data_IF_053713364801
#
_entry.id   IF_053713364801
#
_cell.length_a   1.000
_cell.length_b   1.000
_cell.length_c   1.000
_cell.angle_alpha   90.00
_cell.angle_beta   90.00
_cell.angle_gamma   90.00
#
_symmetry.space_group_name_H-M   'P 1'
#
loop_
_entity.id
_entity.type
_entity.pdbx_description
1 polymer ?
#
# COMPACT_ATOMS: atom_id res chain seq x y z
N UNK A 1 18.13 4.21 0.03
CA UNK A 1 17.51 3.08 -0.14
C UNK A 1 16.19 3.23 1.04
N UNK A 2 15.45 4.02 1.01
CA UNK A 2 14.45 4.76 2.00
C UNK A 2 13.60 3.65 2.20
N UNK A 3 13.67 2.65 2.83
CA UNK A 3 12.86 1.28 3.62
C UNK A 3 11.42 2.02 4.60
N UNK A 4 10.36 1.30 4.58
CA UNK A 4 9.14 2.03 4.91
C UNK A 4 9.37 2.28 6.62
N UNK A 5 8.24 3.76 6.58
CA UNK A 5 8.79 3.94 7.15
C UNK A 5 7.92 3.18 8.81
N UNK A 6 8.09 1.78 8.47
CA UNK A 6 7.78 1.16 10.16
C UNK A 6 8.79 0.77 10.60
N UNK A 7 9.02 0.82 11.97
CA UNK A 7 9.97 0.51 12.55
C UNK A 7 10.44 -1.26 13.52
N UNK A 8 9.96 -2.46 12.42
CA UNK A 8 10.12 -2.95 13.43
C UNK A 8 11.02 -3.77 14.46
N UNK A 9 11.21 -4.60 15.03
CA UNK A 9 12.42 -5.26 16.11
C UNK A 9 13.30 -6.00 15.14
N UNK A 10 14.32 -5.78 15.00
CA UNK A 10 15.75 -6.58 14.28
C UNK A 10 15.44 -7.79 13.97
N UNK A 11 14.97 -8.41 14.92
CA UNK A 11 15.05 -10.21 15.20
C UNK A 11 13.33 -10.59 14.38
N UNK A 12 12.99 -8.98 14.06
CA UNK A 12 11.37 -9.49 13.42
C UNK A 12 11.14 -9.56 11.79
N UNK A 13 10.29 -9.78 11.10
CA UNK A 13 10.47 -9.87 9.56
C UNK A 13 10.08 -7.94 9.66
N UNK A 14 10.39 -7.76 8.80
CA UNK A 14 10.31 -6.52 8.15
C UNK A 14 8.96 -6.22 6.88
N UNK A 15 7.61 -6.63 7.31
CA UNK A 15 6.74 -6.82 6.37
C UNK A 15 6.45 -6.00 5.26
N UNK A 16 6.34 -5.10 5.47
CA UNK A 16 6.59 -3.64 4.63
C UNK A 16 7.57 -3.54 3.69
N UNK A 17 8.42 -3.76 4.01
CA UNK A 17 9.87 -3.48 3.28
C UNK A 17 9.62 -5.25 2.02
N UNK A 18 9.33 -5.97 2.86
CA UNK A 18 9.28 -7.60 2.08
C UNK A 18 8.14 -7.67 1.41
N UNK A 19 7.49 -6.59 0.96
CA UNK A 19 5.75 -6.68 0.01
C UNK A 19 6.76 -5.70 -0.71
N UNK A 20 7.61 -4.08 -0.69
CA UNK A 20 7.91 -3.19 -1.54
C UNK A 20 9.27 -4.41 -2.38
N UNK A 21 10.21 -4.96 -1.77
CA UNK A 21 10.76 -5.97 -2.38
C UNK A 21 10.05 -6.92 -3.83
N UNK A 22 9.56 -7.78 -2.91
CA UNK A 22 8.59 -8.24 -3.74
C UNK A 22 7.82 -7.89 -5.47
N UNK A 23 7.13 -6.25 -4.76
CA UNK A 23 6.46 -5.88 -5.91
C UNK A 23 7.45 -5.34 -6.62
N UNK A 24 8.64 -4.67 -6.60
CA UNK A 24 10.03 -4.53 -7.53
C UNK A 24 10.41 -5.33 -8.30
N UNK A 25 10.63 -6.74 -7.49
CA UNK A 25 11.15 -7.85 -8.10
C UNK A 25 10.37 -8.49 -9.09
N UNK A 26 9.02 -8.53 -9.11
CA UNK A 26 7.80 -9.21 -9.83
C UNK A 26 7.50 -8.12 -10.44
N UNK A 27 7.42 -7.02 -10.21
CA UNK A 27 6.37 -5.80 -11.02
C UNK A 27 5.05 -6.40 -10.77
N UNK A 28 5.05 -6.30 -9.38
CA UNK A 28 3.40 -6.60 -8.60
C UNK A 28 2.52 -4.99 -7.79
N UNK A 29 1.53 -4.52 -8.83
CA UNK A 29 1.30 -3.23 -8.53
C UNK A 29 0.05 -3.31 -7.25
N UNK A 30 0.48 -3.10 -6.02
CA UNK A 30 0.19 -2.97 -4.95
C UNK A 30 -0.70 -1.87 -4.49
N UNK A 31 -2.04 -1.67 -4.68
CA UNK A 31 -3.22 -0.65 -4.46
C UNK A 31 -3.91 -1.21 -3.07
N UNK A 32 -3.45 0.54 -2.37
CA UNK A 32 -3.93 0.80 -1.22
C UNK A 32 -5.65 1.32 -1.28
N UNK A 33 -6.15 1.04 -0.45
CA UNK A 33 -7.58 1.55 -0.87
C UNK A 33 -8.06 3.39 0.33
N UNK A 34 -8.02 4.03 -1.16
CA UNK A 34 -8.14 5.29 -0.30
C UNK A 34 -8.91 5.88 1.05
N UNK A 35 -10.19 5.04 0.94
CA UNK A 35 -10.80 5.59 2.11
C UNK A 35 -10.40 4.55 3.21
N UNK A 36 -10.07 3.57 3.42
CA UNK A 36 -9.26 2.79 4.51
C UNK A 36 -8.41 3.07 4.81
N UNK A 37 -7.32 3.82 3.72
CA UNK A 37 -6.06 5.16 3.87
C UNK A 37 -6.13 5.84 5.02
N UNK A 38 -7.08 6.94 4.15
CA UNK A 38 -7.50 7.93 5.13
C UNK A 38 -7.78 8.08 6.38
N UNK A 39 -8.84 6.71 6.77
CA UNK A 39 -9.29 6.70 7.95
C UNK A 39 -8.07 6.46 8.48
N UNK A 40 -6.87 5.65 8.78
CA UNK A 40 -5.82 5.21 9.50
C UNK A 40 -4.48 6.30 9.49
N UNK A 41 -4.92 7.66 8.55
CA UNK A 41 -3.73 8.45 8.24
C UNK A 41 -2.40 7.32 7.64
N UNK A 42 -3.15 6.81 6.35
CA UNK A 42 -1.67 6.58 5.40
C UNK A 42 -2.29 7.45 4.24
N UNK A 43 -1.11 8.18 3.82
CA UNK A 43 -1.55 8.98 3.07
C UNK A 43 -0.20 8.93 1.77
N UNK A 44 -0.51 9.39 0.88
CA UNK A 44 0.65 9.53 -0.16
C UNK A 44 0.90 11.20 -0.03
N UNK A 45 1.83 11.36 -1.73
CA UNK A 45 2.04 13.12 -1.27
C UNK A 45 0.71 13.80 -2.26
N UNK A 46 -0.11 12.89 -2.68
CA UNK A 46 -1.26 13.73 -3.05
C UNK A 46 -2.39 14.06 -2.16
N UNK A 47 -2.59 13.08 -1.01
CA UNK A 47 -3.34 13.08 -0.53
C UNK A 47 -3.24 13.22 1.11
N UNK A 48 -2.37 13.85 1.05
CA UNK A 48 -1.52 14.52 2.36
C UNK A 48 -1.91 16.35 1.60
N UNK A 49 -1.43 16.77 0.24
CA UNK A 49 -1.45 18.01 -0.28
C UNK A 49 -3.36 18.34 -0.16
N UNK A 50 -4.01 17.23 -0.40
CA UNK A 50 -5.70 17.63 -0.56
C UNK A 50 -6.27 17.44 0.91
N UNK A 51 -5.63 17.03 2.04
CA UNK A 51 -6.33 16.89 3.14
C UNK A 51 -5.54 18.10 4.03
N UNK A 52 -4.64 18.90 3.39
CA UNK A 52 -3.85 19.63 4.44
C UNK A 52 -3.29 19.21 5.36
N UNK A 53 -2.35 17.90 5.59
CA UNK A 53 -1.74 17.21 5.86
C UNK A 53 0.29 17.53 5.87
N UNK A 54 0.85 17.67 7.08
CA UNK A 54 2.01 18.31 6.45
C UNK A 54 3.29 16.89 6.29
N UNK A 55 2.82 15.89 6.25
CA UNK A 55 3.46 14.71 5.43
C UNK A 55 2.34 13.29 5.12
N UNK A 56 3.09 12.48 4.12
CA UNK A 56 2.74 11.30 3.73
C UNK A 56 3.85 10.14 3.96
N UNK A 57 2.99 9.40 4.29
CA UNK A 57 3.79 7.91 5.03
C UNK A 57 3.40 6.19 4.10
N UNK A 58 3.11 6.82 3.09
CA UNK A 58 3.14 5.58 2.16
C UNK A 58 4.28 5.08 1.55
N UNK A 59 4.34 3.58 1.91
CA UNK A 59 6.04 2.87 1.26
C UNK A 59 6.25 2.78 0.04
N UNK A 60 7.36 3.03 -0.45
CA UNK A 60 7.73 2.63 -1.90
C UNK A 60 6.97 1.36 -2.54
N UNK A 61 6.61 1.06 -3.63
CA UNK A 61 5.56 0.44 -4.33
C UNK A 61 4.37 0.22 -3.90
N UNK A 62 4.02 0.85 -3.36
CA UNK A 62 2.61 0.98 -2.99
C UNK A 62 1.90 2.08 -3.86
N UNK A 63 0.72 2.25 -4.14
CA UNK A 63 -0.16 3.39 -4.22
C UNK A 63 -0.99 3.60 -3.61
N UNK A 64 -2.18 4.85 -3.84
CA UNK A 64 -3.77 5.03 -3.18
C UNK A 64 -4.50 4.99 -4.15
N UNK A 65 -5.52 4.06 -4.37
CA UNK A 65 -6.38 4.50 -5.57
C UNK A 65 -7.67 4.39 -4.62
N UNK A 66 -9.31 3.81 -5.32
CA UNK A 66 -10.80 4.17 -5.51
C UNK A 66 -10.72 2.40 -5.45
N UNK A 67 -11.67 1.74 -4.52
CA UNK A 67 -12.24 0.62 -4.68
C UNK A 67 -12.27 0.05 -5.98
N UNK A 68 -13.10 1.14 -6.70
CA UNK A 68 -12.71 0.17 -8.04
C UNK A 68 -11.83 -0.64 -8.83
N UNK A 69 -10.55 -0.15 -8.13
CA UNK A 69 -9.68 -1.11 -8.70
C UNK A 69 -9.61 -2.32 -8.04
N UNK A 70 -10.07 -2.84 -7.06
CA UNK A 70 -10.61 -4.29 -6.40
C UNK A 70 -11.71 -4.71 -7.71
N UNK A 71 -12.40 -3.97 -7.93
CA UNK A 71 -13.43 -4.51 -8.61
C UNK A 71 -13.12 -5.06 -10.19
N UNK A 72 -12.15 -4.63 -10.75
CA UNK A 72 -11.48 -4.53 -11.82
C UNK A 72 -10.64 -5.86 -12.17
N UNK A 73 -9.47 -5.65 -11.07
CA UNK A 73 -8.90 -6.74 -10.77
C UNK A 73 -9.30 -8.10 -10.70
N UNK A 74 -10.47 -8.41 -10.13
CA UNK A 74 -11.45 -9.41 -9.78
C UNK A 74 -12.43 -9.72 -10.86
N UNK A 75 -12.74 -8.84 -11.99
CA UNK A 75 -12.93 -8.91 -13.64
C UNK A 75 -11.44 -9.55 -14.48
N UNK A 76 -10.38 -9.22 -14.51
CA UNK A 76 -9.67 -9.24 -15.03
C UNK A 76 -8.82 -10.46 -14.94
N UNK A 77 -9.07 -11.17 -13.46
CA UNK A 77 -7.77 -12.42 -13.16
C UNK A 77 -8.72 -13.48 -13.13
N UNK A 78 -7.98 -14.81 -13.62
CA UNK A 78 -8.68 -15.77 -13.04
C UNK A 78 -9.61 -16.15 -11.75
N UNK A 79 -8.80 -15.32 -10.66
CA UNK A 79 -8.85 -16.11 -9.59
C UNK A 79 -8.72 -14.76 -8.51
N UNK A 80 -9.94 -14.99 -7.43
CA UNK A 80 -9.50 -13.92 -6.72
C UNK A 80 -9.33 -14.35 -4.84
N UNK A 81 -8.15 -14.37 -4.41
CA UNK A 81 -8.31 -15.01 -2.84
C UNK A 81 -7.72 -14.05 -2.13
N UNK A 82 -8.72 -13.85 -0.79
CA UNK A 82 -9.02 -13.07 -0.07
C UNK A 82 -8.05 -13.29 1.09
N UNK A 83 -7.48 -12.96 2.44
CA UNK A 83 -6.65 -13.01 3.08
C UNK A 83 -7.49 -12.20 4.21
N UNK A 84 -8.35 -12.65 5.26
CA UNK A 84 -8.49 -11.92 6.30
C UNK A 84 -9.13 -12.53 8.00
N UNK A 85 -9.90 -12.23 8.25
CA UNK A 85 -10.33 -13.27 9.53
C UNK A 85 -11.61 -13.35 9.35
#
# INVERSE_FOLDING_TARGET
MELGKTTPPQDDRHIVDRWSELAHDHDIDLVVCVAAAQRRGILDQDEAKRNGKDGHNIAPGFRISGLGQLIEAGIEADRLLVFGD
#
